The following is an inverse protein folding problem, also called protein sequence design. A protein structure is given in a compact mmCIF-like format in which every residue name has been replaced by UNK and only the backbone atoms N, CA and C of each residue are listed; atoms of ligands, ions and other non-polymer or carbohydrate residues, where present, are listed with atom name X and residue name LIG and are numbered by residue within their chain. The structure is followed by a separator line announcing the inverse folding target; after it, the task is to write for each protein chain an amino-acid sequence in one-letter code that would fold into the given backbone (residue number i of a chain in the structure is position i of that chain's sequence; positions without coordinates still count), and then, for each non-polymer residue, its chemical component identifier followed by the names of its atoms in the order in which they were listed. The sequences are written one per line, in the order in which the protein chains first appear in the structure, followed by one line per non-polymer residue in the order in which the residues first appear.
data_IF_901919383495
#
_entry.id   IF_901919383495
#
_cell.length_a   1.000
_cell.length_b   1.000
_cell.length_c   1.000
_cell.angle_alpha   90.00
_cell.angle_beta   90.00
_cell.angle_gamma   90.00
#
_symmetry.space_group_name_H-M   'P 1'
#
loop_
_entity.id
_entity.type
_entity.pdbx_description
1 polymer ?
#
# COMPACT_ATOMS: atom_id res chain seq x y z
N UNK A 1 12.41 -30.69 -3.87
CA UNK A 1 12.79 -30.30 -2.34
C UNK A 1 14.02 -29.86 -2.78
N UNK A 2 14.61 -28.41 -2.58
CA UNK A 2 15.63 -27.68 -2.77
C UNK A 2 16.31 -27.08 -1.79
N UNK A 3 17.54 -27.85 -1.51
CA UNK A 3 18.49 -27.92 -0.49
C UNK A 3 18.77 -26.62 -0.62
N UNK A 4 18.57 -25.72 0.46
CA UNK A 4 18.89 -24.27 0.48
C UNK A 4 20.69 -24.56 0.79
N UNK A 5 21.47 -24.18 -0.02
CA UNK A 5 22.92 -24.24 0.21
C UNK A 5 23.08 -22.90 1.37
N UNK A 6 23.48 -23.37 2.72
CA UNK A 6 23.83 -22.09 3.46
C UNK A 6 25.49 -21.75 3.02
N UNK A 7 25.87 -20.80 2.87
CA UNK A 7 26.61 -19.74 2.66
C UNK A 7 26.90 -19.89 4.05
N UNK A 8 27.96 -20.59 4.44
CA UNK A 8 28.95 -20.00 5.92
C UNK A 8 29.98 -18.83 5.35
N UNK A 9 29.27 -17.86 5.97
CA UNK A 9 29.84 -16.76 6.34
C UNK A 9 30.49 -17.68 7.97
N UNK A 10 31.99 -17.16 7.15
CA UNK A 10 33.01 -17.33 8.64
C UNK A 10 32.37 -15.78 9.14
N UNK A 11 32.29 -15.57 10.21
CA UNK A 11 32.34 -13.93 11.01
C UNK A 11 33.33 -14.59 12.36
N UNK A 12 34.51 -14.16 12.19
CA UNK A 12 35.47 -14.17 13.34
C UNK A 12 34.45 -13.50 14.47
N UNK A 13 34.93 -14.49 15.34
CA UNK A 13 34.01 -14.42 16.95
C UNK A 13 33.57 -12.91 17.62
N UNK A 14 34.93 -11.62 17.16
CA UNK A 14 35.08 -10.77 17.81
C UNK A 14 34.71 -9.50 16.62
N UNK A 15 34.03 -9.56 15.23
CA UNK A 15 34.03 -8.84 14.31
C UNK A 15 32.62 -8.20 14.24
N UNK A 16 33.08 -6.95 14.98
CA UNK A 16 31.32 -5.89 15.37
C UNK A 16 31.11 -5.42 14.32
N UNK A 17 31.65 -5.74 13.09
CA UNK A 17 30.86 -4.78 11.28
C UNK A 17 31.42 -5.62 10.35
N UNK A 18 30.21 -5.91 9.80
CA UNK A 18 30.87 -6.90 8.26
C UNK A 18 30.49 -5.80 6.85
N UNK A 19 30.97 -4.86 6.18
CA UNK A 19 31.23 -4.33 5.75
C UNK A 19 30.87 -2.94 5.80
N UNK A 20 29.36 -2.49 5.49
CA UNK A 20 29.08 -1.31 6.11
C UNK A 20 27.75 -1.15 6.99
N UNK A 21 27.39 -2.67 7.48
CA UNK A 21 27.09 -3.27 8.78
C UNK A 21 27.34 -3.46 9.77
N UNK A 22 26.41 -2.76 10.95
CA UNK A 22 26.77 -3.51 12.09
C UNK A 22 26.62 -4.58 12.66
N UNK A 23 27.39 -5.42 12.54
CA UNK A 23 26.47 -7.38 13.54
C UNK A 23 26.35 -6.62 14.60
N UNK A 24 24.67 -7.59 14.90
CA UNK A 24 24.16 -7.33 16.55
C UNK A 24 24.23 -8.67 17.07
N UNK A 25 24.68 -8.77 17.87
CA UNK A 25 24.65 -10.11 18.26
C UNK A 25 23.30 -10.42 19.37
N UNK A 26 22.49 -11.05 18.40
CA UNK A 26 21.65 -11.89 18.73
C UNK A 26 20.51 -12.57 18.07
N UNK A 27 20.48 -13.58 17.88
CA UNK A 27 19.85 -14.40 16.84
C UNK A 27 18.42 -14.62 18.05
N UNK A 28 17.47 -13.75 18.95
CA UNK A 28 16.47 -13.88 19.21
C UNK A 28 15.51 -13.65 18.38
N UNK A 29 14.87 -14.20 17.41
CA UNK A 29 13.77 -13.81 16.38
C UNK A 29 12.54 -13.65 17.20
N UNK A 30 11.31 -12.70 17.41
CA UNK A 30 10.13 -13.20 17.43
C UNK A 30 9.71 -12.90 18.84
N UNK A 31 10.78 -11.63 19.91
CA UNK A 31 10.13 -11.27 20.81
C UNK A 31 10.18 -9.42 21.54
N UNK A 32 9.24 -8.75 21.42
CA UNK A 32 9.61 -7.27 21.82
C UNK A 32 10.90 -7.15 22.60
N UNK A 33 11.43 -6.39 22.68
CA UNK A 33 12.44 -5.86 23.72
C UNK A 33 11.83 -6.11 25.38
N UNK A 34 10.77 -5.24 25.34
CA UNK A 34 10.30 -4.92 27.12
C UNK A 34 9.84 -6.41 27.19
N UNK A 35 9.57 -7.63 26.69
CA UNK A 35 9.24 -8.99 26.94
C UNK A 35 10.45 -10.04 27.45
N UNK A 36 11.84 -9.51 27.02
CA UNK A 36 12.95 -10.12 27.26
C UNK A 36 13.37 -9.19 28.79
N UNK A 37 13.45 -8.52 28.49
CA UNK A 37 13.82 -7.58 29.66
C UNK A 37 12.86 -7.85 31.12
N UNK A 38 11.74 -8.14 30.92
CA UNK A 38 10.86 -8.83 31.57
C UNK A 38 11.01 -10.63 32.10
N UNK A 39 11.20 -11.11 30.99
CA UNK A 39 11.60 -12.80 31.36
C UNK A 39 13.14 -12.85 32.41
N UNK A 40 13.99 -12.27 31.67
CA UNK A 40 15.32 -11.75 32.54
C UNK A 40 15.44 -11.39 33.95
N UNK A 41 14.64 -10.40 34.12
CA UNK A 41 14.28 -9.90 35.47
C UNK A 41 13.32 -10.53 36.56
N UNK A 42 12.84 -11.50 35.66
CA UNK A 42 11.97 -12.16 36.99
C UNK A 42 11.57 -13.57 36.71
N UNK A 43 12.79 -14.35 35.82
CA UNK A 43 12.75 -15.73 35.25
C UNK A 43 11.64 -16.43 34.11
N UNK A 44 10.90 -15.44 34.56
CA UNK A 44 9.43 -16.46 34.36
C UNK A 44 8.99 -16.26 32.99
N UNK A 45 9.02 -17.11 31.88
CA UNK A 45 8.75 -16.58 30.56
C UNK A 45 7.14 -16.69 30.16
N UNK A 46 6.70 -15.72 29.19
CA UNK A 46 5.13 -15.26 29.20
C UNK A 46 5.40 -16.82 28.11
N UNK A 47 3.12 -16.78 28.47
CA UNK A 47 3.15 -17.89 28.28
C UNK A 47 2.95 -18.19 26.10
N UNK A 48 3.41 -18.84 25.07
CA UNK A 48 3.28 -19.25 24.62
C UNK A 48 1.63 -20.01 23.76
N UNK A 49 1.33 -19.07 22.80
CA UNK A 49 0.53 -19.69 21.91
C UNK A 49 -0.03 -21.25 21.85
N UNK A 50 0.97 -22.16 21.99
CA UNK A 50 0.57 -23.55 21.55
C UNK A 50 0.13 -24.30 22.73
N UNK A 51 0.08 -23.92 24.03
CA UNK A 51 -0.67 -24.66 25.04
C UNK A 51 -2.06 -24.51 25.30
N UNK A 52 -3.04 -24.63 24.08
CA UNK A 52 -4.31 -24.03 24.33
C UNK A 52 -5.31 -25.13 23.80
N UNK A 53 -4.57 -26.28 23.85
CA UNK A 53 -5.03 -26.99 23.06
C UNK A 53 -5.67 -28.44 24.04
N UNK A 54 -5.44 -28.17 25.46
CA UNK A 54 -6.15 -28.73 26.74
C UNK A 54 -7.31 -28.23 27.39
N UNK A 55 -7.57 -27.18 26.87
CA UNK A 55 -8.86 -26.15 27.74
C UNK A 55 -10.26 -26.43 27.22
N UNK A 56 -10.74 -27.22 26.59
CA UNK A 56 -11.67 -27.66 26.01
C UNK A 56 -12.63 -26.68 25.22
N UNK A 57 -12.31 -26.46 23.71
CA UNK A 57 -12.52 -25.50 22.95
C UNK A 57 -13.72 -26.33 22.31
N UNK A 58 -15.00 -25.71 22.77
CA UNK A 58 -16.88 -25.85 21.91
C UNK A 58 -16.65 -24.57 21.08
N UNK A 59 -17.13 -25.12 19.62
CA UNK A 59 -17.12 -24.69 18.80
C UNK A 59 -18.46 -24.48 18.62
N UNK A 60 -19.20 -24.08 19.37
CA UNK A 60 -20.74 -23.62 19.36
C UNK A 60 -20.66 -22.63 20.38
N UNK A 61 -20.05 -21.64 20.75
CA UNK A 61 -20.13 -20.71 21.62
C UNK A 61 -19.92 -19.55 20.63
N UNK A 62 -21.02 -18.63 21.44
CA UNK A 62 -21.27 -17.33 20.48
C UNK A 62 -20.01 -16.23 20.87
N UNK A 63 -19.20 -16.17 19.79
CA UNK A 63 -17.71 -15.44 20.33
C UNK A 63 -18.27 -14.16 20.92
N UNK A 64 -17.68 -13.43 21.95
CA UNK A 64 -17.37 -12.36 22.62
C UNK A 64 -17.45 -11.28 21.82
N UNK A 65 -18.83 -9.99 22.41
CA UNK A 65 -18.69 -9.17 21.22
C UNK A 65 -17.22 -8.58 21.46
N UNK A 66 -16.39 -8.70 22.66
CA UNK A 66 -15.16 -8.31 22.48
C UNK A 66 -13.81 -8.50 21.36
N UNK A 67 -14.54 -9.62 20.34
CA UNK A 67 -13.85 -10.24 19.62
C UNK A 67 -14.32 -9.79 18.33
N UNK A 68 -15.53 -8.94 18.09
CA UNK A 68 -15.57 -7.99 17.09
C UNK A 68 -14.95 -6.87 16.32
N UNK A 69 -14.59 -7.03 15.72
CA UNK A 69 -12.92 -6.60 14.90
C UNK A 69 -13.99 -4.91 14.44
N UNK A 70 -13.31 -3.73 15.46
CA UNK A 70 -14.09 -2.54 15.75
C UNK A 70 -13.65 -2.29 14.57
N UNK A 71 -14.92 -1.52 13.48
CA UNK A 71 -15.08 -0.75 12.56
C UNK A 71 -13.72 0.45 12.31
N UNK A 72 -12.57 0.14 11.42
CA UNK A 72 -11.68 1.30 11.93
C UNK A 72 -12.16 2.33 11.04
N UNK A 73 -11.96 3.68 11.89
CA UNK A 73 -12.07 4.54 11.47
C UNK A 73 -11.82 4.99 10.28
N UNK A 74 -12.25 5.21 8.83
CA UNK A 74 -12.13 5.14 7.19
C UNK A 74 -11.22 6.47 7.48
N UNK A 75 -10.05 6.09 6.82
CA UNK A 75 -8.80 6.68 6.86
C UNK A 75 -9.36 8.00 6.31
N UNK A 76 -8.85 9.56 7.07
CA UNK A 76 -9.48 10.78 7.17
C UNK A 76 -10.84 11.19 7.11
N UNK A 77 -11.87 9.88 7.99
CA UNK A 77 -13.17 10.37 7.80
C UNK A 77 -13.79 10.33 6.95
N UNK A 78 -13.51 10.40 5.56
CA UNK A 78 -13.91 10.16 3.99
C UNK A 78 -15.07 9.04 3.97
N UNK A 79 -16.34 9.27 3.31
CA UNK A 79 -17.88 8.52 3.64
C UNK A 79 -17.38 7.96 1.20
N UNK A 80 -17.25 6.72 1.47
CA UNK A 80 -17.32 6.32 0.19
C UNK A 80 -18.36 5.79 -0.10
N UNK A 81 -19.48 6.81 -1.25
CA UNK A 81 -20.10 7.45 -2.14
C UNK A 81 -20.59 6.37 -3.27
N UNK A 82 -21.76 5.60 -3.26
CA UNK A 82 -22.00 5.12 -4.83
C UNK A 82 -22.93 5.91 -5.04
N UNK A 83 -22.84 6.16 -6.88
CA UNK A 83 -24.17 7.42 -7.30
C UNK A 83 -24.31 6.38 -8.71
N UNK A 84 -25.46 5.99 -9.22
CA UNK A 84 -26.26 5.18 -10.22
C UNK A 84 -24.81 4.47 -10.55
N UNK A 85 -24.28 3.06 -9.88
CA UNK A 85 -23.65 2.57 -9.58
C UNK A 85 -22.51 2.30 -9.94
N UNK A 86 -22.05 3.63 -10.13
CA UNK A 86 -20.35 3.93 -9.78
C UNK A 86 -20.10 4.01 -8.75
N UNK A 87 -19.01 3.45 -7.99
CA UNK A 87 -18.29 3.26 -6.70
C UNK A 87 -17.07 4.83 -7.15
N UNK A 88 -17.14 6.06 -5.45
CA UNK A 88 -16.48 7.06 -5.82
C UNK A 88 -15.96 6.58 -4.13
N UNK A 89 -14.44 6.84 -4.42
CA UNK A 89 -13.76 6.94 -3.00
C UNK A 89 -13.85 7.89 -1.66
N UNK A 90 -14.19 9.15 -2.37
CA UNK A 90 -14.49 10.14 -1.61
C UNK A 90 -15.92 11.35 -2.41
N UNK A 91 -16.58 11.82 -1.39
CA UNK A 91 -17.43 12.66 -1.64
C UNK A 91 -17.30 13.78 -2.54
N UNK A 92 -15.98 14.28 -2.24
CA UNK A 92 -15.27 14.94 -3.60
C UNK A 92 -14.67 14.96 -5.12
N UNK A 93 -14.30 13.16 -5.24
CA UNK A 93 -14.01 12.60 -6.47
C UNK A 93 -16.07 12.61 -7.06
N UNK A 94 -16.27 12.37 -6.19
CA UNK A 94 -17.78 12.77 -6.67
C UNK A 94 -18.85 13.86 -7.30
N UNK A 95 -18.45 15.22 -6.63
CA UNK A 95 -18.93 16.13 -7.29
C UNK A 95 -17.71 16.58 -8.54
N UNK A 96 -16.83 16.52 -8.61
CA UNK A 96 -15.26 16.72 -9.41
C UNK A 96 -16.01 15.48 -10.66
N UNK A 97 -16.60 14.22 -10.37
CA UNK A 97 -16.91 13.73 -11.92
C UNK A 97 -18.50 14.29 -12.24
N UNK A 98 -19.25 15.10 -11.80
CA UNK A 98 -20.24 15.69 -11.37
C UNK A 98 -20.17 16.49 -12.72
N UNK A 99 -19.45 17.43 -12.32
CA UNK A 99 -18.38 18.53 -13.08
C UNK A 99 -17.90 18.13 -14.30
N UNK A 100 -17.47 17.43 -14.34
CA UNK A 100 -16.62 17.12 -15.50
C UNK A 100 -17.49 16.26 -16.73
N UNK A 101 -18.35 15.63 -15.97
CA UNK A 101 -19.33 15.28 -16.80
C UNK A 101 -20.65 16.34 -17.40
N UNK A 102 -20.73 17.67 -16.86
CA UNK A 102 -20.80 18.78 -17.19
C UNK A 102 -20.29 19.66 -18.35
N UNK A 103 -19.41 19.10 -18.24
CA UNK A 103 -18.31 19.70 -19.24
C UNK A 103 -18.01 18.75 -20.25
N UNK A 104 -18.17 17.69 -20.31
CA UNK A 104 -18.54 16.82 -21.31
C UNK A 104 -19.52 16.67 -22.03
N UNK A 105 -21.18 17.21 -21.38
CA UNK A 105 -22.31 17.53 -22.41
C UNK A 105 -22.56 19.02 -22.56
N UNK A 106 -21.07 19.90 -22.50
CA UNK A 106 -21.24 21.16 -22.80
C UNK A 106 -19.68 21.15 -23.98
N UNK A 107 -19.24 20.09 -24.33
CA UNK A 107 -18.71 19.70 -25.76
C UNK A 107 -17.05 20.56 -25.60
N UNK A 108 -17.02 20.62 -24.45
CA UNK A 108 -15.48 20.73 -23.34
C UNK A 108 -14.19 19.92 -23.13
N UNK A 109 -14.69 18.78 -23.32
CA UNK A 109 -13.98 17.43 -22.65
C UNK A 109 -14.80 16.06 -23.67
N UNK A 110 -14.24 15.43 -23.93
CA UNK A 110 -14.55 14.24 -24.66
C UNK A 110 -13.71 12.90 -24.04
N UNK A 111 -14.19 11.39 -24.24
CA UNK A 111 -13.38 10.49 -23.88
C UNK A 111 -13.09 10.48 -21.99
N UNK A 112 -14.35 10.73 -21.36
CA UNK A 112 -14.00 10.51 -20.12
C UNK A 112 -14.17 9.18 -19.06
N UNK A 113 -13.07 8.69 -19.18
CA UNK A 113 -13.12 7.46 -18.05
C UNK A 113 -12.70 7.59 -16.53
N UNK A 114 -13.27 6.80 -15.42
CA UNK A 114 -12.72 6.32 -14.48
C UNK A 114 -11.75 5.63 -14.13
N UNK A 115 -10.74 5.55 -13.10
CA UNK A 115 -10.10 4.91 -12.84
C UNK A 115 -9.05 4.22 -13.75
N UNK A 116 -8.33 5.21 -14.60
CA UNK A 116 -7.84 5.16 -15.52
C UNK A 116 -5.89 4.56 -15.38
N UNK A 117 -5.42 2.75 -15.53
CA UNK A 117 -4.45 2.39 -15.02
C UNK A 117 -3.72 3.00 -16.12
N UNK A 118 -2.64 3.36 -15.62
CA UNK A 118 -1.26 3.71 -16.42
C UNK A 118 -0.36 3.13 -16.20
N UNK A 119 0.57 2.16 -16.79
CA UNK A 119 1.91 1.58 -16.67
C UNK A 119 3.54 2.10 -16.66
N UNK A 120 3.62 2.44 -15.43
CA UNK A 120 5.43 3.25 -15.19
C UNK A 120 6.12 2.65 -15.63
N UNK A 121 5.89 0.95 -15.05
CA UNK A 121 7.32 0.32 -15.64
C UNK A 121 6.85 -1.16 -15.64
N UNK A 122 7.03 -1.33 -16.77
CA UNK A 122 7.08 -2.58 -17.20
C UNK A 122 7.31 -4.08 -16.17
N UNK A 123 6.47 -5.12 -16.44
CA UNK A 123 7.15 -6.12 -16.02
C UNK A 123 7.89 -6.83 -16.49
N UNK A 124 9.60 -6.84 -15.83
CA UNK A 124 10.76 -7.34 -15.98
C UNK A 124 11.36 -8.70 -15.19
N UNK A 125 11.90 -8.92 -16.03
CA UNK A 125 13.02 -10.83 -15.46
C UNK A 125 14.25 -9.63 -14.53
N UNK A 126 14.43 -10.29 -13.41
CA UNK A 126 15.61 -10.25 -12.60
C UNK A 126 16.65 -11.27 -13.41
N UNK A 127 17.81 -10.77 -13.16
CA UNK A 127 19.38 -11.72 -12.93
C UNK A 127 19.14 -13.12 -12.05
N UNK A 128 18.41 -12.77 -11.22
CA UNK A 128 18.13 -14.28 -10.55
C UNK A 128 16.89 -15.17 -10.86
N UNK A 129 16.07 -14.67 -12.58
CA UNK A 129 15.48 -15.02 -12.98
C UNK A 129 13.79 -15.06 -12.21
N UNK A 130 13.57 -14.60 -11.23
CA UNK A 130 12.32 -14.09 -10.46
C UNK A 130 11.76 -12.94 -11.78
N UNK A 131 10.32 -12.73 -11.64
CA UNK A 131 9.53 -11.51 -12.13
C UNK A 131 9.30 -10.31 -11.15
N UNK A 132 9.59 -9.19 -11.68
CA UNK A 132 9.73 -7.85 -11.27
C UNK A 132 8.39 -7.91 -11.72
N UNK A 133 7.17 -7.21 -10.76
CA UNK A 133 5.89 -7.24 -10.94
C UNK A 133 5.46 -5.34 -11.62
N UNK A 134 4.85 -5.54 -12.38
CA UNK A 134 4.43 -3.85 -13.19
C UNK A 134 4.23 -2.65 -12.17
N UNK A 135 4.61 -1.99 -12.35
CA UNK A 135 4.22 -0.69 -11.45
C UNK A 135 3.28 -0.17 -12.30
N UNK A 136 1.84 0.38 -11.82
CA UNK A 136 0.80 1.22 -12.19
C UNK A 136 0.89 2.23 -11.32
N UNK A 137 0.39 3.28 -12.09
CA UNK A 137 -0.90 4.67 -11.88
C UNK A 137 -1.71 4.59 -12.11
N UNK A 138 -2.65 4.72 -10.95
CA UNK A 138 -4.60 4.66 -11.22
C UNK A 138 -5.05 6.26 -11.15
N UNK A 139 -5.45 6.54 -12.06
CA UNK A 139 -5.73 8.12 -12.27
C UNK A 139 -7.59 8.11 -11.43
N UNK A 140 -7.46 8.68 -11.11
CA UNK A 140 -9.26 9.32 -10.73
C UNK A 140 -9.87 9.30 -12.16
N UNK A 141 -9.41 10.42 -12.68
CA UNK A 141 -9.93 10.81 -13.78
C UNK A 141 -9.12 10.78 -15.14
N UNK A 142 -9.60 10.17 -16.68
CA UNK A 142 -9.07 10.77 -17.58
C UNK A 142 -10.10 10.94 -18.42
N UNK A 143 -9.62 12.15 -19.73
CA UNK A 143 -10.09 12.88 -20.43
C UNK A 143 -9.33 13.53 -21.52
N UNK A 144 -10.22 13.67 -22.87
CA UNK A 144 -9.27 14.55 -24.27
C UNK A 144 -10.07 15.97 -23.81
N UNK A 145 -8.72 17.19 -23.52
CA UNK A 145 -9.33 18.42 -24.23
C UNK A 145 -9.72 18.36 -25.49
N UNK A 146 -11.12 19.49 -25.49
CA UNK A 146 -11.72 19.51 -27.01
C UNK A 146 -10.68 20.56 -28.01
N UNK A 147 -10.12 21.56 -26.77
CA UNK A 147 -9.60 23.13 -27.54
C UNK A 147 -8.11 22.53 -27.77
N UNK A 148 -7.56 21.43 -26.97
CA UNK A 148 -6.05 21.47 -26.78
C UNK A 148 -5.58 20.13 -27.71
N UNK A 149 -6.90 19.39 -27.34
CA UNK A 149 -6.46 17.95 -28.18
C UNK A 149 -5.69 17.18 -27.30
N UNK A 150 -5.37 17.47 -25.86
CA UNK A 150 -4.41 16.92 -25.51
C UNK A 150 -5.20 16.01 -24.26
N UNK A 151 -4.76 14.78 -24.07
CA UNK A 151 -5.23 13.97 -23.17
C UNK A 151 -4.80 14.48 -21.34
N UNK A 152 -6.24 14.80 -20.81
CA UNK A 152 -5.58 15.60 -19.59
C UNK A 152 -5.67 14.47 -18.63
N UNK A 153 -4.86 14.26 -17.19
CA UNK A 153 -5.07 13.83 -16.19
C UNK A 153 -5.19 14.27 -15.43
N UNK A 154 -6.38 13.99 -14.48
CA UNK A 154 -7.03 14.25 -13.11
C UNK A 154 -6.96 13.77 -11.74
N UNK A 155 -6.65 14.22 -10.74
CA UNK A 155 -6.86 13.30 -9.89
C UNK A 155 -6.67 14.15 -8.39
N UNK A 156 -7.36 13.66 -7.49
CA UNK A 156 -8.33 14.29 -7.00
C UNK A 156 -7.42 13.60 -5.37
N UNK A 157 -6.94 14.46 -4.85
CA UNK A 157 -6.18 14.43 -3.45
C UNK A 157 -6.19 15.32 -2.59
N UNK A 158 -6.19 14.94 -1.27
CA UNK A 158 -5.52 15.82 -0.13
C UNK A 158 -4.50 16.55 -0.06
N UNK A 159 -4.20 17.38 0.40
CA UNK A 159 -2.82 18.33 1.11
C UNK A 159 -1.63 17.19 1.31
N UNK A 160 -2.47 16.44 2.12
CA UNK A 160 -1.70 15.07 2.76
C UNK A 160 -0.95 14.03 1.64
N UNK A 161 -2.04 13.67 0.92
CA UNK A 161 -1.38 12.53 -0.02
C UNK A 161 -1.04 13.17 -0.85
N UNK A 162 -0.80 14.52 -1.43
CA UNK A 162 0.43 15.45 -2.30
C UNK A 162 1.75 15.27 -1.71
N UNK A 163 1.73 15.40 -0.27
CA UNK A 163 2.91 15.44 0.23
C UNK A 163 3.66 14.12 0.11
N UNK A 164 2.63 12.88 -0.62
CA UNK A 164 3.23 11.27 0.34
C UNK A 164 4.46 11.23 -1.10
N UNK A 165 5.93 10.87 -0.51
CA UNK A 165 6.67 10.80 -1.42
C UNK A 165 6.59 9.43 -2.59
N UNK A 166 6.12 8.83 -2.62
CA UNK A 166 5.37 7.71 -3.29
C UNK A 166 4.59 8.31 -4.50
N UNK A 167 3.77 9.37 -4.10
CA UNK A 167 2.47 9.86 -5.41
C UNK A 167 3.80 10.70 -6.22
N UNK A 168 4.67 11.54 -5.29
CA UNK A 168 5.68 12.27 -5.98
C UNK A 168 6.47 11.63 -7.09
N UNK A 169 6.81 10.30 -6.63
CA UNK A 169 7.52 9.50 -7.55
C UNK A 169 6.73 9.19 -8.74
N UNK A 170 5.82 8.42 -8.84
CA UNK A 170 4.95 8.09 -9.51
C UNK A 170 4.29 9.22 -10.44
N UNK A 171 3.93 10.48 -10.13
CA UNK A 171 3.70 11.50 -10.62
C UNK A 171 4.75 11.77 -11.96
N UNK A 172 6.18 12.03 -11.31
CA UNK A 172 7.83 11.98 -12.12
C UNK A 172 7.77 10.95 -13.27
N UNK A 173 7.02 10.09 -12.63
CA UNK A 173 7.55 8.81 -13.89
C UNK A 173 6.43 9.30 -15.12
N UNK A 174 4.92 9.07 -14.21
CA UNK A 174 3.57 9.84 -15.35
C UNK A 174 4.31 10.85 -16.13
N UNK A 175 4.98 11.69 -15.84
CA UNK A 175 5.68 12.82 -16.75
C UNK A 175 6.41 12.04 -17.85
N UNK A 176 7.79 11.86 -17.19
CA UNK A 176 8.86 11.34 -18.15
C UNK A 176 8.81 10.14 -19.11
N UNK A 177 7.16 9.37 -18.76
CA UNK A 177 6.72 8.48 -19.79
C UNK A 177 5.67 8.64 -20.76
N UNK A 178 5.10 9.39 -19.75
CA UNK A 178 3.68 9.63 -21.11
C UNK A 178 4.01 10.95 -21.24
N UNK A 179 4.80 11.86 -20.78
CA UNK A 179 4.40 13.33 -21.13
C UNK A 179 3.04 14.43 -20.91
N UNK A 180 2.56 13.21 -19.66
CA UNK A 180 1.20 13.93 -18.98
C UNK A 180 1.35 14.78 -17.63
N UNK A 181 1.50 15.91 -17.76
CA UNK A 181 1.48 16.52 -16.49
C UNK A 181 0.19 16.36 -15.61
N UNK A 182 -0.09 15.58 -13.94
CA UNK A 182 -1.21 15.43 -13.57
C UNK A 182 -2.02 16.60 -12.76
N UNK A 183 -3.19 17.22 -13.27
CA UNK A 183 -3.86 17.68 -12.17
C UNK A 183 -4.15 17.55 -11.11
N UNK A 184 -4.04 18.39 -10.20
CA UNK A 184 -4.15 17.51 -8.49
C UNK A 184 -5.27 18.85 -8.47
N UNK A 185 -6.40 17.74 -7.96
CA UNK A 185 -7.55 18.92 -7.38
C UNK A 185 -7.86 18.81 -5.98
#
# INVERSE_FOLDING_TARGET
MTKRTTWQMRIDADATTVGTARVRDSWAVGRSSAARQIAERTGVQPPSEFDDIASGFDPGAPVPLSMQKANQPLKYRNTKCEHEGIKFDSQKERSRWFQLVQLQASGHIRDLRLQVPFVLTERKQRDDGTWERASKYVADFAYVDVDTGKQVVEDVKSPVTRKNPTYIQKRKQMLDKYDITIKEV
#
